data_IF_813686722172
#
_entry.id   IF_813686722172
#
_cell.length_a   1.000
_cell.length_b   1.000
_cell.length_c   1.000
_cell.angle_alpha   90.00
_cell.angle_beta   90.00
_cell.angle_gamma   90.00
#
_symmetry.space_group_name_H-M   'P 1'
#
loop_
_entity.id
_entity.type
_entity.pdbx_description
1 polymer ?
#
# COMPACT_ATOMS: atom_id res chain seq x y z
N UNK A 1 -1.20 -16.81 5.56
CA UNK A 1 -1.23 -15.97 4.88
C UNK A 1 -0.93 -16.18 3.06
N UNK A 2 -1.99 -15.89 2.74
CA UNK A 2 -1.98 -15.89 1.36
C UNK A 2 -2.46 -14.53 0.00
N UNK A 3 -1.54 -14.88 -0.95
CA UNK A 3 -1.53 -13.66 -1.72
C UNK A 3 -2.32 -14.11 -2.98
N UNK A 4 -3.36 -13.25 -3.52
CA UNK A 4 -3.84 -13.30 -5.20
C UNK A 4 -3.06 -13.01 -5.78
N UNK A 5 -2.52 -13.73 -6.85
CA UNK A 5 -1.33 -13.96 -7.83
C UNK A 5 -1.90 -13.25 -8.90
N UNK A 6 -1.87 -11.87 -9.87
CA UNK A 6 -2.25 -12.14 -11.28
C UNK A 6 -0.94 -12.23 -12.60
N UNK A 7 -1.33 -13.40 -12.73
CA UNK A 7 -0.06 -13.90 -14.11
C UNK A 7 0.11 -13.03 -15.19
N UNK A 8 1.56 -12.67 -15.19
CA UNK A 8 1.49 -11.96 -16.73
C UNK A 8 1.29 -12.72 -18.11
N UNK A 9 0.41 -12.19 -18.72
CA UNK A 9 -0.03 -12.81 -20.53
C UNK A 9 -1.72 -13.88 -20.30
N UNK A 10 -2.14 -14.02 -18.69
CA UNK A 10 -3.30 -14.65 -18.47
C UNK A 10 -4.60 -13.45 -18.00
N UNK A 11 -5.77 -14.19 -18.17
CA UNK A 11 -6.94 -13.21 -17.83
C UNK A 11 -7.05 -12.99 -15.93
N UNK A 12 -7.69 -11.93 -15.55
CA UNK A 12 -7.83 -12.22 -14.07
C UNK A 12 -8.63 -13.49 -13.70
N UNK A 13 -9.37 -14.12 -14.54
CA UNK A 13 -10.07 -15.39 -13.70
C UNK A 13 -8.88 -16.69 -13.99
N UNK A 14 -8.27 -16.16 -14.13
CA UNK A 14 -6.75 -17.26 -13.95
C UNK A 14 -5.80 -17.14 -12.66
N UNK A 15 -6.46 -16.07 -12.01
CA UNK A 15 -5.29 -15.30 -10.77
C UNK A 15 -5.57 -16.59 -9.77
N UNK A 16 -4.23 -16.75 -9.03
CA UNK A 16 -4.93 -18.09 -8.09
C UNK A 16 -4.11 -17.32 -7.03
N UNK A 17 -4.79 -18.30 -5.60
CA UNK A 17 -4.51 -17.84 -4.58
C UNK A 17 -3.14 -18.92 -4.13
N UNK A 18 -1.89 -17.94 -3.67
CA UNK A 18 -0.34 -18.63 -3.56
C UNK A 18 -0.12 -18.77 -2.11
N UNK A 19 0.25 -19.00 -1.28
CA UNK A 19 1.00 -18.76 -0.21
C UNK A 19 1.77 -18.30 0.13
N UNK A 20 2.04 -17.20 1.20
CA UNK A 20 3.34 -16.32 1.00
C UNK A 20 4.55 -16.86 1.14
N UNK A 21 5.04 -17.78 1.94
CA UNK A 21 6.37 -18.31 1.92
C UNK A 21 6.72 -18.75 0.40
N UNK A 22 6.09 -19.33 -0.25
CA UNK A 22 6.29 -19.63 -1.51
C UNK A 22 7.18 -17.63 -2.58
N UNK A 23 6.32 -17.49 -2.22
CA UNK A 23 6.20 -16.30 -2.99
C UNK A 23 7.71 -15.46 -2.61
N UNK A 24 7.76 -15.46 -1.24
CA UNK A 24 9.18 -14.99 -0.54
C UNK A 24 9.97 -15.41 -0.83
N UNK A 25 10.17 -17.03 -1.07
CA UNK A 25 11.38 -17.52 -1.82
C UNK A 25 11.51 -17.62 -3.08
N UNK A 26 10.15 -17.17 -3.96
CA UNK A 26 10.69 -17.63 -5.33
C UNK A 26 10.70 -16.33 -5.93
N UNK A 27 9.74 -14.85 -5.61
CA UNK A 27 9.95 -13.93 -5.67
C UNK A 27 9.67 -12.75 -4.35
N UNK A 28 10.79 -12.65 -3.72
CA UNK A 28 11.19 -11.96 -2.28
C UNK A 28 11.06 -10.21 -2.97
N UNK A 29 11.59 -9.40 -3.98
CA UNK A 29 11.60 -8.20 -4.47
C UNK A 29 9.97 -8.22 -4.12
N UNK A 30 9.20 -8.53 -4.84
CA UNK A 30 7.78 -8.31 -5.36
C UNK A 30 6.88 -8.09 -4.19
N UNK A 31 7.04 -9.51 -3.13
CA UNK A 31 6.32 -9.47 -2.08
C UNK A 31 6.90 -8.52 -1.22
N UNK A 32 8.08 -7.62 -0.51
CA UNK A 32 8.77 -6.87 -0.12
C UNK A 32 7.66 -5.13 -0.25
N UNK A 33 7.69 -5.25 -2.07
CA UNK A 33 7.77 -3.95 -2.29
C UNK A 33 5.47 -4.08 -1.96
N UNK A 34 4.98 -5.00 -2.09
CA UNK A 34 3.46 -5.28 -1.80
C UNK A 34 3.25 -4.84 -0.08
N UNK A 35 4.17 -6.09 0.60
CA UNK A 35 4.20 -5.67 2.37
C UNK A 35 4.42 -4.07 2.72
N UNK A 36 5.22 -3.61 2.29
CA UNK A 36 6.16 -1.88 2.37
C UNK A 36 4.84 -0.74 1.86
N UNK A 37 4.20 -1.45 0.50
CA UNK A 37 3.21 -0.62 0.46
C UNK A 37 1.86 -0.76 1.26
N UNK A 38 1.59 -1.71 1.65
CA UNK A 38 0.49 -1.52 2.40
C UNK A 38 0.95 -1.23 4.18
N UNK A 39 1.89 -1.73 4.53
CA UNK A 39 2.60 -0.71 5.55
C UNK A 39 2.38 1.13 5.64
N UNK A 40 2.70 0.97 4.84
CA UNK A 40 2.40 3.21 4.40
C UNK A 40 1.06 3.52 4.47
N UNK A 41 -0.06 2.25 3.77
CA UNK A 41 -1.50 2.87 3.20
C UNK A 41 -1.99 2.69 4.96
N UNK A 42 -1.56 1.84 5.88
CA UNK A 42 -1.88 1.58 6.91
C UNK A 42 -1.68 2.58 8.18
N UNK A 43 -0.49 3.61 7.55
CA UNK A 43 0.59 4.72 8.59
C UNK A 43 -0.28 6.24 8.15
N UNK A 44 -1.50 6.38 7.14
CA UNK A 44 -2.08 7.38 7.39
C UNK A 44 -3.34 7.86 8.31
N UNK A 45 -3.44 7.27 9.24
CA UNK A 45 -4.83 7.66 9.88
C UNK A 45 -3.92 8.14 11.33
N UNK A 46 -3.18 9.23 11.42
CA UNK A 46 -3.10 10.12 12.62
C UNK A 46 -1.66 11.33 11.96
N UNK A 47 -2.61 12.29 11.78
CA UNK A 47 -1.96 13.53 12.37
C UNK A 47 -2.91 14.45 11.97
N UNK A 48 -3.94 15.26 12.62
CA UNK A 48 -5.05 16.39 12.87
C UNK A 48 -4.68 17.08 13.70
N UNK A 49 -2.98 17.98 12.82
CA UNK A 49 -2.62 19.14 13.44
C UNK A 49 -1.68 20.11 12.39
N UNK A 50 -1.77 21.65 12.40
CA UNK A 50 -2.80 22.00 12.58
C UNK A 50 -3.14 23.54 12.10
N UNK A 51 -5.16 23.31 12.32
CA UNK A 51 -5.30 24.50 11.60
C UNK A 51 -5.05 26.19 12.51
N UNK A 52 -4.13 26.60 11.80
CA UNK A 52 -3.71 28.33 12.99
C UNK A 52 -3.47 29.00 10.88
N UNK A 53 -4.69 29.25 10.44
CA UNK A 53 -3.80 30.71 9.54
C UNK A 53 -5.27 31.64 9.69
N UNK A 54 -5.15 32.64 10.97
CA UNK A 54 -5.48 33.98 11.54
C UNK A 54 -4.51 34.62 11.84
N UNK A 55 -4.11 35.22 10.13
CA UNK A 55 -3.15 36.35 9.73
C UNK A 55 -3.12 36.34 8.93
N UNK A 56 -3.80 37.86 7.57
CA UNK A 56 -4.18 38.71 7.99
C UNK A 56 -5.41 39.27 7.53
N UNK A 57 -6.03 39.52 7.73
CA UNK A 57 -7.28 40.14 6.11
C UNK A 57 -6.72 41.97 6.87
N UNK A 58 -5.60 42.37 6.20
CA UNK A 58 -4.83 43.99 6.53
C UNK A 58 -6.31 44.57 6.58
N UNK A 59 -6.49 45.29 7.56
CA UNK A 59 -7.44 46.58 7.25
C UNK A 59 -6.92 48.19 7.94
N UNK A 60 -5.71 48.66 7.03
CA UNK A 60 -5.80 50.22 6.57
C UNK A 60 -5.95 50.35 5.12
#
# INVERSE_FOLDING_TARGET
MYYLVRWLGFPPAEDTWEPRTRLVEDIPDIVKEYETTLALISDDGGSEDDHDLVSAFAHE
#
